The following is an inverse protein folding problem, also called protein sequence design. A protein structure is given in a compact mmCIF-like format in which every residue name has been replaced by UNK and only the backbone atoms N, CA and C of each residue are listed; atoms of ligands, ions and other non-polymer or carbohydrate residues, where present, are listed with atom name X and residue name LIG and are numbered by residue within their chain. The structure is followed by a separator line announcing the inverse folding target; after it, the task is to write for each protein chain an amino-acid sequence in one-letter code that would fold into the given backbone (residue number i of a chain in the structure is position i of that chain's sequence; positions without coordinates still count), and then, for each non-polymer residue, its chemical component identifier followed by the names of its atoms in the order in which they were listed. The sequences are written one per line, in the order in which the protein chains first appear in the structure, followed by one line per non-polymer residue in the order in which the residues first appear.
data_IF_895803060478
#
_entry.id   IF_895803060478
#
_cell.length_a   1.000
_cell.length_b   1.000
_cell.length_c   1.000
_cell.angle_alpha   90.00
_cell.angle_beta   90.00
_cell.angle_gamma   90.00
#
_symmetry.space_group_name_H-M   'P 1'
#
loop_
_entity.id
_entity.type
_entity.pdbx_description
1 polymer ?
#
# COMPACT_ATOMS: atom_id res chain seq x y z
N UNK A 1 31.52 -5.66 -5.51
CA UNK A 1 29.84 -5.63 -6.16
C UNK A 1 29.63 -4.35 -6.50
N UNK A 2 29.53 -3.99 -8.14
CA UNK A 2 29.15 -2.67 -8.63
C UNK A 2 28.22 -1.28 -7.34
N UNK A 3 28.19 -0.93 -6.63
CA UNK A 3 28.18 -0.03 -5.78
C UNK A 3 26.99 0.70 -6.84
N UNK A 4 26.84 0.70 -7.56
CA UNK A 4 26.02 1.88 -8.69
C UNK A 4 24.46 1.03 -8.59
N UNK A 5 24.73 -0.60 -8.83
CA UNK A 5 23.63 -1.62 -9.01
C UNK A 5 23.46 -1.26 -7.67
N UNK A 6 23.57 -1.48 -6.38
CA UNK A 6 22.76 -1.62 -5.46
C UNK A 6 21.75 -0.32 -5.19
N UNK A 7 22.29 0.66 -5.76
CA UNK A 7 21.48 1.94 -5.55
C UNK A 7 20.30 1.79 -7.14
N UNK A 8 20.90 2.10 -8.18
CA UNK A 8 20.06 1.33 -9.32
C UNK A 8 18.88 0.66 -9.40
N UNK A 9 19.47 -0.42 -8.63
CA UNK A 9 18.56 -1.68 -9.07
C UNK A 9 16.79 -1.34 -8.42
N UNK A 10 17.19 -0.96 -7.23
CA UNK A 10 15.51 -0.44 -5.96
C UNK A 10 14.98 0.51 -7.16
N UNK A 11 15.78 1.70 -7.61
CA UNK A 11 15.16 2.90 -8.06
C UNK A 11 14.52 2.45 -9.52
N UNK A 12 15.09 1.26 -10.29
CA UNK A 12 14.12 1.06 -11.72
C UNK A 12 13.08 0.00 -11.24
N UNK A 13 13.22 -0.79 -9.70
CA UNK A 13 12.16 -1.28 -9.27
C UNK A 13 10.85 -0.64 -8.98
N UNK A 14 11.15 0.11 -8.47
CA UNK A 14 10.01 1.41 -7.97
C UNK A 14 9.60 2.03 -8.84
N UNK A 15 10.20 2.58 -9.85
CA UNK A 15 9.54 2.82 -11.17
C UNK A 15 9.06 2.16 -11.90
N UNK A 16 9.67 0.94 -12.28
CA UNK A 16 8.43 -0.01 -12.97
C UNK A 16 7.35 -0.67 -12.50
N UNK A 17 7.30 -0.31 -10.64
CA UNK A 17 6.10 -1.27 -10.48
C UNK A 17 5.18 0.34 -9.70
N UNK A 18 5.39 1.41 -10.19
CA UNK A 18 4.74 2.61 -10.52
C UNK A 18 4.30 2.90 -11.70
N UNK A 19 5.05 2.71 -12.92
CA UNK A 19 4.26 2.77 -14.28
C UNK A 19 3.09 1.58 -14.37
N UNK A 20 3.39 0.26 -13.53
CA UNK A 20 2.48 -1.08 -13.70
C UNK A 20 1.32 -0.51 -13.28
N UNK A 21 1.21 0.18 -12.01
CA UNK A 21 -0.12 0.78 -10.85
C UNK A 21 -0.98 1.97 -12.36
N UNK A 22 0.08 2.88 -12.43
CA UNK A 22 -0.67 3.87 -13.51
C UNK A 22 -1.55 3.16 -14.53
N UNK A 23 -0.62 1.87 -14.91
CA UNK A 23 -0.71 1.84 -16.88
C UNK A 23 -2.17 0.83 -16.46
N UNK A 24 -1.79 0.40 -15.56
CA UNK A 24 -3.40 -1.15 -14.64
C UNK A 24 -4.65 -0.13 -14.77
N UNK A 25 -4.19 1.35 -13.59
CA UNK A 25 -5.64 1.89 -12.61
C UNK A 25 -5.86 2.91 -14.53
N UNK A 26 -5.03 3.85 -14.78
CA UNK A 26 -5.65 4.25 -15.77
C UNK A 26 -6.69 3.54 -17.30
N UNK A 27 -6.09 1.99 -17.71
CA UNK A 27 -6.64 1.22 -18.68
C UNK A 27 -8.14 1.04 -17.62
N UNK A 28 -8.27 0.07 -16.63
CA UNK A 28 -9.31 0.26 -15.95
C UNK A 28 -10.26 1.19 -15.44
N UNK A 29 -10.09 2.12 -14.77
CA UNK A 29 -10.86 3.35 -14.97
C UNK A 29 -11.88 3.49 -15.66
N UNK A 30 -11.29 3.27 -16.69
CA UNK A 30 -11.99 3.34 -18.47
C UNK A 30 -13.26 2.31 -18.71
N UNK A 31 -13.31 0.90 -18.44
CA UNK A 31 -13.95 -0.15 -17.95
C UNK A 31 -14.69 -0.25 -17.23
N UNK A 32 -16.35 0.29 -17.43
CA UNK A 32 -17.45 0.01 -16.61
C UNK A 32 -17.54 -1.57 -16.69
N UNK A 33 -18.17 -1.59 -15.18
CA UNK A 33 -18.88 -2.65 -14.77
C UNK A 33 -20.32 -3.22 -15.26
N UNK A 34 -20.27 -4.22 -15.56
CA UNK A 34 -22.18 -4.37 -15.93
C UNK A 34 -23.03 -3.96 -15.27
N UNK A 35 -23.12 -4.14 -13.85
CA UNK A 35 -23.19 -3.74 -12.37
C UNK A 35 -23.90 -2.54 -12.46
N UNK A 36 -22.67 -1.69 -12.76
CA UNK A 36 -22.59 -0.13 -12.69
C UNK A 36 -23.10 0.30 -11.81
N UNK A 37 -22.99 -0.08 -10.67
CA UNK A 37 -22.84 -0.05 -9.28
C UNK A 37 -21.22 1.15 -8.50
N UNK A 38 -21.44 2.19 -8.06
CA UNK A 38 -20.39 2.80 -7.67
C UNK A 38 -19.42 1.83 -6.95
N UNK A 39 -17.92 2.60 -7.11
CA UNK A 39 -16.79 1.88 -6.00
C UNK A 39 -17.67 2.43 -4.25
N UNK A 40 -17.86 3.42 -4.26
CA UNK A 40 -18.55 3.82 -2.72
C UNK A 40 -19.83 2.86 -2.08
N UNK A 41 -20.47 2.37 -3.32
CA UNK A 41 -21.72 1.18 -3.24
C UNK A 41 -20.94 -0.24 -3.16
N UNK A 42 -20.20 -0.69 -4.01
CA UNK A 42 -19.56 -1.62 -3.84
C UNK A 42 -18.50 -2.07 -2.34
N UNK A 43 -17.97 -0.54 -1.36
CA UNK A 43 -17.39 -1.20 -0.51
C UNK A 43 -18.47 -0.91 0.15
N UNK A 44 -19.45 0.01 0.70
CA UNK A 44 -20.43 -0.32 1.45
C UNK A 44 -20.84 -1.77 1.09
N UNK A 45 -21.65 -2.01 -0.11
CA UNK A 45 -22.01 -3.45 -0.08
C UNK A 45 -20.78 -5.00 0.81
N UNK A 46 -19.76 -4.86 0.38
CA UNK A 46 -18.22 -5.60 1.14
C UNK A 46 -18.50 -4.97 2.51
N UNK A 47 -18.70 -3.88 2.60
CA UNK A 47 -18.67 -4.05 4.76
C UNK A 47 -19.64 -4.61 5.76
N UNK A 48 -20.81 -3.92 4.67
CA UNK A 48 -21.91 -4.56 5.46
C UNK A 48 -22.15 -6.29 5.16
N UNK A 49 -21.61 -6.65 4.22
CA UNK A 49 -21.42 -8.01 4.34
C UNK A 49 -21.24 -8.97 5.55
N UNK A 50 -19.93 -8.47 5.59
CA UNK A 50 -18.71 -8.66 6.87
C UNK A 50 -19.75 -8.07 8.14
N UNK A 51 -21.10 -7.18 8.43
CA UNK A 51 -21.65 -6.98 9.71
C UNK A 51 -20.96 -5.40 10.09
N UNK A 52 -20.44 -4.73 8.87
CA UNK A 52 -19.48 -3.70 9.40
C UNK A 52 -20.68 -2.34 9.10
N UNK A 53 -21.38 -1.67 9.88
CA UNK A 53 -21.88 -0.26 10.00
C UNK A 53 -21.39 0.72 10.29
N UNK A 54 -20.49 1.12 11.04
CA UNK A 54 -19.84 1.91 11.76
C UNK A 54 -18.74 2.74 11.05
N UNK A 55 -18.60 2.48 9.99
CA UNK A 55 -17.59 2.87 8.93
C UNK A 55 -18.31 3.81 7.79
N UNK A 56 -17.73 5.36 8.16
CA UNK A 56 -17.96 6.29 7.16
C UNK A 56 -17.46 6.65 5.95
N UNK A 57 -17.89 6.34 4.90
CA UNK A 57 -17.43 6.47 3.50
C UNK A 57 -17.83 8.23 2.77
N UNK A 58 -16.46 8.66 3.04
CA UNK A 58 -16.03 9.84 2.22
C UNK A 58 -15.29 9.85 0.93
N UNK A 59 -15.29 10.97 0.34
CA UNK A 59 -14.92 11.28 -1.09
C UNK A 59 -13.29 12.10 0.10
N UNK A 60 -12.49 12.02 -1.26
CA UNK A 60 -11.31 12.25 -1.20
C UNK A 60 -10.53 13.10 -2.28
N UNK A 61 -9.84 14.04 -2.34
CA UNK A 61 -9.12 14.76 -3.51
C UNK A 61 -7.91 13.62 -3.53
N UNK A 62 -7.65 14.19 -5.39
CA UNK A 62 -6.30 13.04 -5.36
C UNK A 62 -6.88 12.01 -6.38
N UNK A 63 -5.75 11.40 -7.22
CA UNK A 63 -6.24 10.37 -7.97
C UNK A 63 -5.39 9.54 -7.07
N UNK A 64 -5.99 7.92 -6.65
CA UNK A 64 -5.11 6.67 -5.93
C UNK A 64 -4.73 7.11 -4.40
N UNK A 65 -5.29 8.43 -3.64
CA UNK A 65 -5.35 8.47 -2.83
C UNK A 65 -6.35 8.04 -1.42
N UNK A 66 -6.64 6.96 -1.94
CA UNK A 66 -7.87 6.25 -1.49
C UNK A 66 -7.31 5.47 -0.20
N UNK A 67 -7.94 5.48 0.72
CA UNK A 67 -7.45 4.34 2.07
C UNK A 67 -8.21 4.54 3.39
N UNK A 68 -8.41 3.81 3.90
CA UNK A 68 -9.09 3.41 5.17
C UNK A 68 -8.18 4.13 6.34
N UNK A 69 -8.54 4.65 7.26
CA UNK A 69 -8.28 5.06 8.39
C UNK A 69 -8.94 4.32 9.68
N UNK A 70 -8.37 3.42 10.28
CA UNK A 70 -8.87 2.49 11.56
C UNK A 70 -9.29 3.57 12.70
N UNK A 71 -8.26 4.67 12.77
CA UNK A 71 -8.50 5.42 14.45
C UNK A 71 -10.00 6.04 14.19
N UNK A 72 -10.40 7.15 12.91
CA UNK A 72 -11.57 7.40 12.67
C UNK A 72 -12.72 6.77 12.11
N UNK A 73 -12.41 5.32 11.92
CA UNK A 73 -13.35 4.66 10.76
C UNK A 73 -13.95 5.22 10.07
N UNK A 74 -13.45 5.65 9.11
CA UNK A 74 -13.12 6.69 7.73
C UNK A 74 -12.75 5.47 6.70
N UNK A 75 -13.79 5.06 5.54
CA UNK A 75 -12.94 5.16 4.10
C UNK A 75 -12.94 6.17 3.24
N UNK A 76 -12.14 6.47 3.25
CA UNK A 76 -11.73 7.83 2.03
C UNK A 76 -11.26 7.27 0.44
N UNK A 77 -12.29 7.64 -0.73
CA UNK A 77 -12.29 6.83 -1.80
C UNK A 77 -12.19 8.22 -2.92
N UNK A 78 -11.25 8.29 -3.51
CA UNK A 78 -11.05 8.96 -4.44
C UNK A 78 -12.10 9.46 -5.40
N UNK A 79 -11.68 10.93 -6.01
CA UNK A 79 -13.67 11.17 -7.04
C UNK A 79 -13.80 10.34 -7.75
N UNK A 80 -12.76 9.58 -8.78
CA UNK A 80 -13.05 8.58 -9.69
C UNK A 80 -13.54 7.23 -9.25
N UNK A 81 -13.28 6.72 -7.75
CA UNK A 81 -13.91 5.57 -6.70
C UNK A 81 -14.86 5.91 -6.47
N UNK A 82 -15.02 7.07 -5.72
CA UNK A 82 -16.42 7.68 -5.16
C UNK A 82 -17.22 6.83 -6.16
N UNK A 83 -17.68 7.69 -7.23
CA UNK A 83 -18.68 8.35 -8.15
C UNK A 83 -18.41 7.17 -9.52
N UNK A 84 -17.40 6.73 -9.61
CA UNK A 84 -17.33 5.92 -10.28
C UNK A 84 -17.77 4.34 -10.83
N UNK A 85 -18.05 3.63 -11.96
CA UNK A 85 -18.68 2.24 -11.76
C UNK A 85 -17.50 0.99 -12.74
N UNK A 86 -16.02 1.86 -12.59
CA UNK A 86 -15.42 1.38 -13.26
C UNK A 86 -14.67 -0.14 -12.59
N UNK A 87 -13.94 -0.81 -13.25
CA UNK A 87 -13.71 -2.04 -12.65
C UNK A 87 -12.52 -1.82 -11.57
N UNK A 88 -11.48 -1.13 -12.11
CA UNK A 88 -10.58 -0.32 -11.08
C UNK A 88 -11.25 0.42 -9.95
N UNK A 89 -12.62 1.20 -9.99
CA UNK A 89 -12.54 1.33 -9.08
C UNK A 89 -13.40 0.70 -7.99
N UNK A 90 -14.47 -0.49 -8.53
CA UNK A 90 -14.45 -1.32 -7.53
C UNK A 90 -13.87 -2.00 -6.90
N UNK A 91 -12.60 -2.40 -7.64
CA UNK A 91 -11.53 -3.21 -6.77
C UNK A 91 -10.69 -2.25 -6.05
N UNK A 92 -10.64 -1.03 -6.64
CA UNK A 92 -9.75 -0.15 -5.01
C UNK A 92 -10.70 -0.29 -3.85
N UNK A 93 -12.11 0.23 -3.75
CA UNK A 93 -12.91 0.71 -2.94
C UNK A 93 -13.53 -1.09 -2.12
N UNK A 94 -13.36 -1.67 -3.03
CA UNK A 94 -13.21 -3.11 -2.36
C UNK A 94 -12.37 -3.72 -1.60
N UNK A 95 -11.02 -3.00 -2.21
CA UNK A 95 -9.91 -3.16 -1.33
C UNK A 95 -9.68 -2.31 0.20
N UNK A 96 -10.35 -1.24 -0.05
CA UNK A 96 -9.94 -0.62 1.26
C UNK A 96 -10.70 -0.63 2.26
N UNK A 97 -12.38 -1.72 1.30
CA UNK A 97 -13.05 -1.86 2.89
C UNK A 97 -12.59 -3.13 3.15
N UNK A 98 -11.56 -3.95 2.32
CA UNK A 98 -10.95 -4.77 2.74
C UNK A 98 -10.16 -4.83 4.08
N UNK A 99 -9.42 -3.85 4.44
CA UNK A 99 -9.25 -2.91 5.82
C UNK A 99 -10.05 -2.85 6.41
N UNK A 100 -11.05 -2.30 6.57
CA UNK A 100 -12.02 -2.66 7.43
C UNK A 100 -12.40 -3.70 7.67
N UNK A 101 -12.48 -4.67 6.85
CA UNK A 101 -12.64 -6.12 7.51
C UNK A 101 -11.19 -6.77 8.63
N UNK A 102 -10.61 -6.62 7.75
CA UNK A 102 -8.83 -6.87 8.96
C UNK A 102 -9.16 -6.11 10.25
N UNK A 103 -9.85 -4.57 10.38
CA UNK A 103 -9.60 -4.25 11.33
C UNK A 103 -11.10 -4.48 12.32
N UNK A 104 -11.89 -5.14 12.02
CA UNK A 104 -13.21 -5.38 12.71
C UNK A 104 -12.88 -6.80 13.22
N UNK A 105 -11.82 -7.67 12.16
CA UNK A 105 -11.54 -9.10 12.97
C UNK A 105 -10.32 -8.87 13.38
N UNK A 106 -9.62 -7.75 13.86
CA UNK A 106 -8.64 -8.03 15.17
C UNK A 106 -7.29 -8.57 14.33
N UNK A 107 -7.73 -8.56 12.49
CA UNK A 107 -6.01 -9.05 11.71
C UNK A 107 -4.45 -9.04 12.69
N UNK A 108 -4.14 -9.48 13.23
CA UNK A 108 -2.67 -9.70 13.63
C UNK A 108 -1.86 -8.47 13.05
N UNK A 109 -1.45 -9.05 11.75
CA UNK A 109 -0.41 -8.00 11.08
C UNK A 109 -0.95 -6.73 10.53
N UNK A 110 -2.30 -6.22 10.53
CA UNK A 110 -2.89 -4.87 10.54
C UNK A 110 -2.45 -4.23 11.77
N UNK A 111 -2.78 -4.81 13.07
CA UNK A 111 -2.67 -4.70 14.48
C UNK A 111 -1.48 -3.52 14.91
N UNK A 112 -0.30 -4.81 14.24
CA UNK A 112 1.36 -4.58 14.33
C UNK A 112 1.68 -3.35 13.17
N UNK A 113 1.46 -3.77 11.80
CA UNK A 113 1.11 -2.40 11.25
C UNK A 113 0.60 -0.52 11.86
N UNK A 114 -0.26 -0.98 12.71
CA UNK A 114 -1.10 0.14 13.15
C UNK A 114 -0.13 0.68 14.30
N UNK A 115 0.53 -0.31 15.41
CA UNK A 115 1.46 0.06 16.03
C UNK A 115 2.69 0.29 15.68
N UNK A 116 3.07 -0.04 14.19
CA UNK A 116 4.78 0.41 14.33
C UNK A 116 4.48 1.82 13.46
N UNK A 117 3.30 2.22 13.13
CA UNK A 117 3.47 3.66 12.21
C UNK A 117 3.96 4.68 12.75
N UNK A 118 3.43 5.26 14.65
CA UNK A 118 4.27 6.35 15.53
C UNK A 118 5.72 6.59 15.11
N UNK A 119 6.54 5.35 15.69
CA UNK A 119 8.07 4.82 15.23
C UNK A 119 8.47 4.93 13.93
N UNK A 120 7.63 4.62 13.07
CA UNK A 120 8.02 4.47 11.38
C UNK A 120 8.24 6.12 10.91
N UNK A 121 6.87 6.63 11.43
CA UNK A 121 6.70 8.27 10.96
C UNK A 121 7.90 8.76 11.71
N UNK A 122 8.22 8.73 12.40
CA UNK A 122 9.31 9.67 13.21
C UNK A 122 10.74 9.21 12.83
N UNK A 123 10.95 7.73 12.23
CA UNK A 123 12.09 7.60 11.77
C UNK A 123 12.35 8.06 10.12
N UNK A 124 11.12 7.73 9.74
CA UNK A 124 11.12 8.55 8.28
C UNK A 124 11.45 9.66 8.04
N UNK A 125 11.27 10.63 8.84
CA UNK A 125 11.65 11.71 9.30
C UNK A 125 13.26 12.70 9.42
N UNK A 126 13.23 11.67 10.46
CA UNK A 126 14.94 11.84 11.00
C UNK A 126 15.54 11.12 10.33
N UNK A 127 15.57 10.23 9.19
CA UNK A 127 16.34 9.73 8.61
C UNK A 127 17.32 10.43 7.43
N UNK A 128 17.18 11.41 6.69
CA UNK A 128 17.67 12.19 5.94
C UNK A 128 18.72 13.36 6.70
N UNK A 129 17.88 13.72 7.34
CA UNK A 129 18.90 14.30 8.52
C UNK A 129 20.20 13.90 9.24
N UNK A 130 20.42 12.29 10.13
CA UNK A 130 21.07 11.57 10.31
C UNK A 130 21.83 10.92 8.96
N UNK A 131 21.22 10.53 7.72
CA UNK A 131 22.60 10.51 6.82
C UNK A 131 22.60 11.26 6.45
N UNK A 132 22.59 12.75 6.47
CA UNK A 132 23.18 14.02 5.87
C UNK A 132 24.42 14.08 6.75
N UNK A 133 23.83 14.14 8.15
CA UNK A 133 25.05 14.26 9.22
C UNK A 133 25.88 13.39 8.98
N UNK A 134 25.29 11.73 9.37
CA UNK A 134 26.34 10.92 9.03
C UNK A 134 27.70 10.46 8.11
N UNK A 135 27.02 10.88 6.89
CA UNK A 135 27.77 10.76 5.60
C UNK A 135 28.05 12.15 4.94
N UNK A 136 28.19 13.50 4.90
CA UNK A 136 28.56 14.39 4.42
C UNK A 136 28.98 15.26 5.75
N UNK A 137 28.79 15.42 6.75
CA UNK A 137 28.83 16.49 7.76
C UNK A 137 29.94 16.24 8.33
N UNK A 138 29.60 14.98 9.09
CA UNK A 138 30.47 14.97 10.70
C UNK A 138 31.62 13.40 10.09
N UNK A 139 31.17 12.63 9.30
CA UNK A 139 31.56 11.25 9.05
C UNK A 139 31.55 10.58 10.15
N UNK A 140 30.70 10.85 10.90
CA UNK A 140 29.99 9.95 12.15
C UNK A 140 29.95 8.45 12.38
N UNK A 141 30.54 7.35 12.76
CA UNK A 141 30.29 6.13 12.64
C UNK A 141 29.08 6.21 13.77
N UNK A 142 28.83 7.17 14.89
CA UNK A 142 27.76 6.83 15.28
C UNK A 142 26.62 7.21 15.09
N UNK A 143 26.41 8.30 14.29
CA UNK A 143 25.00 8.29 13.10
C UNK A 143 24.76 7.50 11.78
N UNK A 144 25.94 6.72 11.52
CA UNK A 144 25.79 6.14 10.38
C UNK A 144 25.22 4.33 11.33
N UNK A 145 25.72 4.42 12.07
CA UNK A 145 24.68 3.15 12.80
C UNK A 145 23.55 3.78 13.34
N UNK A 146 23.08 4.61 13.58
CA UNK A 146 22.05 5.08 14.01
C UNK A 146 20.65 5.53 12.49
N UNK A 147 21.40 5.39 11.98
CA UNK A 147 20.75 5.36 10.40
C UNK A 147 20.91 3.89 9.90
N UNK A 148 21.75 3.62 9.96
CA UNK A 148 20.69 1.83 10.15
C UNK A 148 20.17 1.00 10.20
N UNK A 149 19.82 1.14 12.38
CA UNK A 149 18.89 1.28 12.96
C UNK A 149 17.25 1.77 12.74
N UNK A 150 17.36 2.88 12.01
CA UNK A 150 16.43 3.47 11.27
C UNK A 150 15.98 2.88 10.32
N UNK A 151 16.75 2.82 9.36
CA UNK A 151 16.09 1.85 7.80
C UNK A 151 15.91 0.34 8.33
N UNK A 152 16.55 -0.02 9.39
CA UNK A 152 16.35 -1.75 9.69
C UNK A 152 14.21 -1.45 10.40
N UNK A 153 14.27 -0.44 10.85
CA UNK A 153 12.50 0.23 11.41
C UNK A 153 11.96 -0.06 10.09
N UNK A 154 12.43 0.60 9.19
CA UNK A 154 11.67 0.96 8.41
C UNK A 154 11.45 -0.28 7.20
N UNK A 155 12.44 -1.20 7.60
CA UNK A 155 12.70 -2.44 6.16
C UNK A 155 11.55 -3.58 6.86
N UNK A 156 11.37 -3.53 8.43
CA UNK A 156 10.20 -4.02 8.84
C UNK A 156 9.26 -4.13 8.80
N UNK A 157 8.94 -2.66 8.91
CA UNK A 157 7.35 -2.07 8.57
C UNK A 157 6.72 -2.37 7.27
N UNK A 158 7.92 -2.53 6.31
CA UNK A 158 7.50 -2.59 4.92
C UNK A 158 7.23 -4.29 5.11
N UNK A 159 8.00 -5.56 5.56
CA UNK A 159 7.53 -6.45 5.49
C UNK A 159 6.29 -6.74 6.52
N UNK A 160 5.82 -6.24 7.28
CA UNK A 160 4.87 -6.07 7.78
C UNK A 160 3.80 -5.64 7.32
N UNK A 161 4.02 -4.87 6.37
CA UNK A 161 3.03 -4.32 5.75
C UNK A 161 2.36 -5.55 3.86
N UNK A 162 3.59 -6.06 3.79
CA UNK A 162 3.07 -7.25 2.57
C UNK A 162 2.07 -8.00 2.94
N UNK A 163 1.74 -8.87 4.29
CA UNK A 163 0.85 -9.64 4.46
C UNK A 163 -0.57 -8.72 4.37
N UNK A 164 -0.82 -7.73 5.54
CA UNK A 164 -1.67 -6.60 5.26
C UNK A 164 -2.45 -6.20 3.97
N UNK A 165 -1.06 -6.04 2.84
CA UNK A 165 -1.70 -5.72 1.57
C UNK A 165 -2.20 -6.97 0.52
N UNK A 166 -1.49 -7.75 0.96
CA UNK A 166 -2.16 -8.99 0.48
C UNK A 166 -3.52 -9.85 0.99
N UNK A 167 -3.46 -9.74 2.15
CA UNK A 167 -4.82 -10.12 2.58
C UNK A 167 -6.02 -8.97 2.41
N UNK A 168 -5.92 -8.03 2.40
CA UNK A 168 -7.42 -7.25 1.82
C UNK A 168 -6.96 -7.47 0.62
N UNK A 169 -6.63 -7.00 -0.29
CA UNK A 169 -6.93 -7.82 -1.84
C UNK A 169 -7.29 -8.72 -1.96
N UNK A 170 -6.95 -10.29 -1.59
CA UNK A 170 -7.35 -11.11 -1.66
C UNK A 170 -9.27 -11.33 -1.16
N UNK A 171 -9.07 -10.84 0.35
CA UNK A 171 -10.74 -10.23 0.97
C UNK A 171 -11.53 -9.62 -0.01
N UNK A 172 -11.11 -8.26 -0.89
CA UNK A 172 -11.35 -7.82 -1.86
C UNK A 172 -12.18 -8.63 -2.93
N UNK A 173 -11.21 -9.38 -3.09
CA UNK A 173 -11.63 -10.06 -4.72
C UNK A 173 -12.93 -11.41 -4.26
N UNK A 174 -12.69 -11.94 -3.21
CA UNK A 174 -12.80 -12.78 -2.49
C UNK A 174 -15.19 -12.35 -2.57
N UNK A 175 -14.82 -11.07 -2.25
CA UNK A 175 -16.74 -10.13 -1.56
C UNK A 175 -16.89 -9.66 -3.08
N UNK A 176 -16.27 -9.18 -3.86
CA UNK A 176 -16.85 -8.60 -5.09
C UNK A 176 -17.53 -9.74 -6.19
N UNK A 177 -16.78 -10.97 -6.02
CA UNK A 177 -17.28 -12.20 -6.61
C UNK A 177 -18.06 -12.86 -5.90
N UNK A 178 -18.50 -12.88 -4.53
CA UNK A 178 -19.12 -13.53 -3.53
C UNK A 178 -20.88 -12.98 -3.67
N UNK A 179 -20.60 -11.99 -3.41
CA UNK A 179 -21.50 -10.44 -3.40
C UNK A 179 -22.59 -10.45 -5.18
N UNK A 180 -21.78 -10.92 -6.15
CA UNK A 180 -21.94 -11.14 -7.50
C UNK A 180 -22.04 -9.39 -8.10
N UNK A 181 -21.09 -8.66 -7.60
CA UNK A 181 -20.81 -7.29 -7.80
C UNK A 181 -19.83 -7.37 -8.97
N UNK A 182 -18.96 -8.38 -9.49
CA UNK A 182 -17.99 -8.63 -10.76
C UNK A 182 -18.15 -9.99 -11.06
N UNK A 183 -18.31 -10.20 -12.22
CA UNK A 183 -18.25 -11.07 -13.39
C UNK A 183 -16.98 -11.79 -13.07
N UNK A 184 -16.78 -13.14 -13.16
CA UNK A 184 -15.85 -13.81 -13.50
C UNK A 184 -14.75 -13.41 -14.52
N UNK A 185 -15.24 -13.27 -15.58
CA UNK A 185 -14.72 -12.50 -16.79
C UNK A 185 -14.25 -10.86 -16.79
N UNK A 186 -15.23 -10.30 -15.51
CA UNK A 186 -14.82 -8.63 -15.22
C UNK A 186 -13.72 -8.75 -14.20
N UNK A 187 -13.20 -10.14 -13.41
CA UNK A 187 -11.89 -10.28 -12.85
C UNK A 187 -10.97 -9.80 -13.05
N UNK A 188 -10.79 -9.98 -14.45
CA UNK A 188 -9.62 -9.76 -14.73
C UNK A 188 -8.83 -8.34 -14.75
N UNK A 189 -9.69 -7.18 -15.02
CA UNK A 189 -9.50 -5.83 -14.73
C UNK A 189 -9.22 -5.53 -13.14
N UNK A 190 -9.98 -6.37 -12.93
CA UNK A 190 -10.01 -5.76 -11.11
C UNK A 190 -8.48 -6.53 -10.56
N UNK A 191 -8.18 -7.63 -10.97
CA UNK A 191 -7.18 -8.43 -10.66
C UNK A 191 -5.75 -7.63 -10.99
N UNK A 192 -6.28 -7.31 -12.16
CA UNK A 192 -4.90 -6.54 -12.93
C UNK A 192 -4.65 -4.79 -12.21
N UNK A 193 -5.59 -4.29 -11.35
CA UNK A 193 -5.58 -3.53 -10.90
C UNK A 193 -4.68 -3.58 -9.34
N UNK A 194 -5.36 -4.46 -8.65
CA UNK A 194 -5.32 -4.76 -7.44
C UNK A 194 -3.71 -5.71 -7.26
N UNK A 195 -3.16 -6.30 -8.56
CA UNK A 195 -2.15 -6.80 -8.57
C UNK A 195 -0.99 -6.35 -8.76
N UNK A 196 -1.10 -4.78 -9.90
CA UNK A 196 -0.08 -3.64 -9.88
C UNK A 196 0.06 -2.93 -8.79
N UNK A 197 -0.98 -2.60 -8.15
CA UNK A 197 -0.86 -1.86 -6.64
C UNK A 197 0.42 -2.70 -5.89
N UNK A 198 -0.16 -4.07 -5.39
CA UNK A 198 0.45 -5.03 -4.64
C UNK A 198 2.09 -4.77 -5.07
N UNK A 199 2.67 -4.95 -6.05
CA UNK A 199 3.74 -4.71 -6.67
C UNK A 199 4.57 -3.58 -5.92
N UNK A 200 4.08 -2.36 -5.75
CA UNK A 200 4.56 -1.48 -5.16
C UNK A 200 5.00 -1.55 -3.41
N UNK A 201 4.09 -2.01 -2.99
CA UNK A 201 4.61 -2.83 -1.78
C UNK A 201 5.83 -4.02 -2.13
N UNK A 202 5.86 -4.56 -2.54
CA UNK A 202 7.14 -5.20 -2.86
C UNK A 202 8.04 -4.65 -3.05
N UNK A 203 8.08 -3.54 -4.10
CA UNK A 203 8.82 -2.72 -4.78
C UNK A 203 9.82 -2.22 -3.72
N UNK A 204 8.63 -1.42 -2.51
CA UNK A 204 9.26 -0.37 -1.45
C UNK A 204 9.83 -1.23 -0.34
N UNK A 205 9.49 -3.10 -0.12
CA UNK A 205 10.27 -3.68 0.63
C UNK A 205 11.63 -3.79 0.38
N UNK A 206 11.74 -4.58 -1.19
CA UNK A 206 12.97 -4.76 -1.87
C UNK A 206 13.90 -3.61 -2.24
N UNK A 207 13.65 -2.80 -1.65
CA UNK A 207 14.27 -1.12 -2.29
C UNK A 207 14.93 -0.77 -0.77
N UNK A 208 13.77 -0.99 0.09
CA UNK A 208 14.43 -0.95 1.91
C UNK A 208 15.27 -1.77 2.80
N UNK A 209 15.19 -3.26 2.32
CA UNK A 209 16.33 -3.98 1.96
C UNK A 209 17.89 -3.82 1.23
N UNK A 210 17.36 -3.39 0.22
CA UNK A 210 18.50 -3.53 -0.72
C UNK A 210 19.53 -2.31 -0.49
N UNK A 211 18.69 -1.08 0.16
CA UNK A 211 19.62 0.47 0.74
C UNK A 211 20.13 -0.44 2.37
N UNK A 212 19.12 -1.23 2.98
CA UNK A 212 20.16 -1.54 4.33
C UNK A 212 21.31 -2.50 4.40
N UNK A 213 21.17 -3.34 3.30
CA UNK A 213 22.12 -4.10 3.28
C UNK A 213 23.46 -3.66 2.57
N UNK A 214 23.06 -2.54 2.22
CA UNK A 214 24.07 -1.71 1.20
C UNK A 214 24.85 -0.79 2.40
N UNK A 215 24.34 -0.78 3.00
CA UNK A 215 24.75 0.01 4.38
C UNK A 215 25.46 -0.62 5.75
N UNK A 216 24.98 -1.92 5.84
CA UNK A 216 25.38 -2.87 6.60
C UNK A 216 26.72 -3.32 6.17
N UNK A 217 27.07 -3.46 4.62
CA UNK A 217 28.19 -3.79 3.65
C UNK A 217 29.26 -2.40 4.22
N UNK A 218 28.55 -1.56 3.78
CA UNK A 218 29.80 -0.58 3.63
C UNK A 218 30.34 0.13 5.05
N UNK A 219 29.43 -0.18 6.27
CA UNK A 219 30.33 -0.16 7.31
C UNK A 219 30.75 -1.10 7.69
N UNK A 220 31.24 -2.16 7.18
CA UNK A 220 32.42 -2.86 7.23
C UNK A 220 33.57 -2.93 7.33
N UNK A 221 33.57 -1.76 6.17
CA UNK A 221 34.85 -1.37 5.82
C UNK A 221 35.91 -0.11 6.38
#
# INVERSE_FOLDING_TARGET
MNFILLILIPIAIGLWAQMKVKSAYGKYVQVPSRGRITGREAAQAVMESAGIYDVEIVECHGTLTDHYDPTNKRLALSQDNYHGSSLAALGVSAHEAGHAIQHAQAYAPLNLRMALVPVTSIASQALPFVMLGGFMLFHSPMLINLGIGIYLILTVFQLVTLPVEFDASKRAKAQLVGLGIVDQDEMVGVNKTLDAAAYTYVAAFVSSLGWLLYMLIGNRD
#
